data_IF_510684072178
#
_entry.id   IF_510684072178
#
_cell.length_a   1.000
_cell.length_b   1.000
_cell.length_c   1.000
_cell.angle_alpha   90.00
_cell.angle_beta   90.00
_cell.angle_gamma   90.00
#
_symmetry.space_group_name_H-M   'P 1'
#
loop_
_entity.id
_entity.type
_entity.pdbx_description
1 polymer ?
#
# COMPACT_ATOMS: atom_id res chain seq x y z
N UNK A 1 13.47 14.88 35.18
CA UNK A 1 12.04 14.89 34.34
C UNK A 1 12.08 13.13 33.83
N UNK A 2 12.69 12.34 34.20
CA UNK A 2 13.05 11.35 33.40
C UNK A 2 12.67 10.34 34.43
N UNK A 3 12.85 10.67 35.64
CA UNK A 3 12.36 9.22 36.40
C UNK A 3 10.56 9.35 36.75
N UNK A 4 9.67 10.18 36.74
CA UNK A 4 9.00 10.38 36.40
C UNK A 4 7.87 9.71 34.82
N UNK A 5 8.93 9.46 33.50
CA UNK A 5 8.18 8.68 32.82
C UNK A 5 9.18 7.02 33.19
N UNK A 6 9.90 6.83 33.36
CA UNK A 6 9.95 5.50 33.85
C UNK A 6 9.40 4.86 35.21
N UNK A 7 8.83 5.37 36.18
CA UNK A 7 7.76 4.76 36.80
C UNK A 7 6.54 4.84 35.81
N UNK A 8 6.01 6.05 35.14
CA UNK A 8 4.59 5.18 34.69
C UNK A 8 5.17 4.40 33.65
N UNK A 9 6.12 3.87 33.11
CA UNK A 9 5.95 3.18 31.94
C UNK A 9 6.31 1.59 32.44
N UNK A 10 6.53 1.60 33.68
CA UNK A 10 6.25 0.42 34.83
C UNK A 10 5.19 -0.46 35.47
N UNK A 11 4.48 1.38 35.66
CA UNK A 11 3.15 1.19 36.25
C UNK A 11 1.90 0.51 35.29
N UNK A 12 2.15 0.92 34.04
CA UNK A 12 1.14 0.44 33.03
C UNK A 12 1.62 -0.57 32.90
N UNK A 13 2.48 -1.72 32.89
CA UNK A 13 2.36 -2.97 32.88
C UNK A 13 1.59 -3.72 34.17
N UNK A 14 1.60 -2.90 35.27
CA UNK A 14 0.63 -3.44 36.46
C UNK A 14 -0.60 -3.46 36.89
N UNK A 15 -1.09 -2.54 35.91
CA UNK A 15 -2.80 -2.55 35.92
C UNK A 15 -3.21 -3.48 35.16
N UNK A 16 -4.57 -4.01 35.71
CA UNK A 16 -5.22 -4.90 35.41
C UNK A 16 -5.94 -4.00 34.01
N UNK A 17 -5.72 -4.53 32.62
CA UNK A 17 -6.24 -4.65 31.79
C UNK A 17 -7.59 -4.37 31.57
N UNK A 18 -8.57 -3.80 31.47
CA UNK A 18 -9.81 -3.71 30.93
C UNK A 18 -10.28 -4.20 29.16
N UNK A 19 -11.23 -5.29 29.26
CA UNK A 19 -11.67 -6.13 28.23
C UNK A 19 -11.07 -5.28 27.12
N UNK A 20 -10.46 -4.43 26.61
CA UNK A 20 -10.39 -4.27 25.19
C UNK A 20 -8.59 -4.95 24.20
N UNK A 21 -9.46 -5.33 23.54
CA UNK A 21 -8.81 -6.26 22.53
C UNK A 21 -6.96 -5.95 22.23
N UNK A 22 -6.25 -6.97 21.70
CA UNK A 22 -4.92 -6.92 21.51
C UNK A 22 -4.91 -5.62 21.00
N UNK A 23 -3.68 -4.67 21.45
CA UNK A 23 -3.11 -3.60 21.21
C UNK A 23 -2.00 -4.17 20.51
N UNK A 24 -1.86 -4.17 19.09
CA UNK A 24 -0.99 -4.57 18.54
C UNK A 24 0.05 -3.34 17.98
N UNK A 25 1.18 -3.36 18.95
CA UNK A 25 2.37 -2.36 18.57
C UNK A 25 3.07 -2.95 17.03
N UNK A 26 2.15 -2.21 16.51
CA UNK A 26 3.10 -2.54 14.95
C UNK A 26 4.57 -2.08 15.14
N UNK A 27 5.21 -1.78 15.98
CA UNK A 27 7.13 -1.73 15.94
C UNK A 27 7.84 -3.33 15.96
N UNK A 28 7.59 -3.89 15.81
CA UNK A 28 8.63 -5.28 15.66
C UNK A 28 8.26 -6.14 14.73
N UNK A 29 7.76 -6.28 13.98
CA UNK A 29 7.51 -7.23 12.89
C UNK A 29 7.67 -6.85 11.43
N UNK A 30 8.60 -6.48 11.01
CA UNK A 30 8.94 -6.13 9.34
C UNK A 30 10.54 -6.73 9.40
N UNK A 31 11.28 -7.62 10.54
CA UNK A 31 12.28 -8.84 9.78
C UNK A 31 11.72 -9.59 9.26
N UNK A 32 12.26 -9.20 8.30
CA UNK A 32 12.89 -10.08 7.02
C UNK A 32 12.48 -11.42 6.61
N UNK A 33 11.23 -11.59 6.17
CA UNK A 33 10.58 -12.61 5.14
C UNK A 33 9.84 -12.03 3.94
N UNK A 34 11.06 -11.70 2.92
CA UNK A 34 10.89 -13.37 2.13
C UNK A 34 12.28 -13.28 1.12
N UNK A 35 12.68 -14.06 1.47
CA UNK A 35 14.01 -14.85 0.27
C UNK A 35 13.95 -16.15 -0.17
N UNK A 36 13.18 -16.41 -0.86
CA UNK A 36 12.62 -17.37 -1.34
C UNK A 36 13.92 -18.14 -2.49
N UNK A 37 15.19 -19.01 -2.31
CA UNK A 37 16.05 -19.30 -3.17
C UNK A 37 15.47 -20.24 -4.15
N UNK A 38 14.78 -19.86 -5.44
CA UNK A 38 14.71 -21.12 -6.31
C UNK A 38 15.74 -21.70 -6.84
N UNK A 39 15.97 -22.69 -6.79
CA UNK A 39 17.28 -23.26 -7.96
C UNK A 39 16.40 -24.19 -8.62
N UNK A 40 16.70 -23.25 -10.28
CA UNK A 40 16.08 -23.26 -11.02
C UNK A 40 17.26 -24.32 -12.21
N UNK A 41 17.77 -25.45 -11.12
CA UNK A 41 18.03 -26.54 -12.09
C UNK A 41 19.43 -27.08 -11.17
N UNK A 42 19.75 -28.43 -11.72
CA UNK A 42 20.85 -29.29 -11.09
C UNK A 42 21.47 -29.62 -12.36
N UNK A 43 22.30 -29.37 -13.00
CA UNK A 43 22.99 -29.68 -14.13
C UNK A 43 24.51 -30.25 -14.18
N UNK A 44 24.90 -31.59 -13.75
CA UNK A 44 26.11 -32.25 -14.24
C UNK A 44 26.81 -31.12 -15.32
N UNK A 45 27.63 -30.54 -15.61
CA UNK A 45 28.88 -30.38 -16.13
C UNK A 45 29.72 -31.42 -16.64
N UNK A 46 29.50 -32.27 -17.45
CA UNK A 46 30.10 -32.91 -18.37
C UNK A 46 31.58 -32.13 -18.96
N UNK A 47 32.65 -32.26 -18.55
CA UNK A 47 33.74 -31.12 -18.43
C UNK A 47 34.43 -32.51 -19.65
N UNK A 48 34.55 -32.09 -20.54
CA UNK A 48 35.37 -32.72 -21.76
C UNK A 48 36.82 -32.07 -21.64
N UNK A 49 38.12 -32.93 -21.47
CA UNK A 49 39.51 -31.61 -21.22
C UNK A 49 39.78 -31.16 -22.31
N UNK A 50 39.87 -30.17 -22.07
CA UNK A 50 40.72 -29.58 -23.73
C UNK A 50 39.91 -28.20 -24.28
N UNK A 51 38.59 -27.82 -23.76
CA UNK A 51 38.28 -26.45 -24.38
C UNK A 51 38.58 -25.40 -23.04
N UNK A 52 39.11 -24.19 -23.96
CA UNK A 52 39.30 -22.94 -23.25
C UNK A 52 38.13 -22.34 -23.36
N UNK A 53 37.26 -21.58 -22.52
CA UNK A 53 35.95 -20.48 -22.73
C UNK A 53 36.08 -19.24 -22.04
N UNK A 54 36.65 -18.51 -22.68
CA UNK A 54 36.72 -16.79 -22.48
C UNK A 54 36.01 -17.16 -21.75
N UNK A 55 36.06 -16.51 -20.40
CA UNK A 55 34.60 -15.90 -19.41
C UNK A 55 34.60 -13.91 -19.64
N UNK A 56 33.74 -13.91 -20.10
CA UNK A 56 33.40 -12.02 -20.27
C UNK A 56 33.58 -11.64 -18.40
N UNK A 57 34.27 -10.89 -18.26
CA UNK A 57 34.47 -9.99 -17.16
C UNK A 57 33.09 -9.20 -17.24
N UNK A 58 32.46 -8.58 -15.38
CA UNK A 58 31.29 -8.23 -15.46
C UNK A 58 31.03 -6.80 -15.92
N UNK A 59 30.68 -6.18 -16.62
CA UNK A 59 30.34 -4.98 -17.17
C UNK A 59 29.71 -4.09 -16.65
N UNK A 60 29.05 -4.30 -14.92
CA UNK A 60 28.21 -3.57 -14.49
C UNK A 60 28.84 -2.77 -12.78
N UNK A 61 29.45 -1.84 -13.31
CA UNK A 61 29.58 -0.70 -12.26
C UNK A 61 28.08 0.21 -11.90
N UNK A 62 27.73 -0.30 -10.94
CA UNK A 62 26.63 0.45 -10.61
C UNK A 62 26.22 2.42 -10.26
N UNK A 63 25.26 2.34 -10.47
CA UNK A 63 24.53 3.57 -9.36
C UNK A 63 22.85 3.10 -9.77
N UNK A 64 22.12 1.93 -9.92
CA UNK A 64 20.34 1.60 -9.77
C UNK A 64 20.32 2.13 -8.31
N UNK A 65 19.94 3.22 -8.24
CA UNK A 65 18.90 3.88 -7.38
C UNK A 65 17.65 2.58 -7.37
N UNK A 66 17.64 1.48 -6.48
CA UNK A 66 16.10 1.12 -6.20
C UNK A 66 15.81 1.94 -5.83
N UNK A 67 14.79 2.69 -6.48
CA UNK A 67 13.28 3.24 -6.25
C UNK A 67 12.93 1.94 -5.53
N UNK A 68 12.81 2.08 -3.94
CA UNK A 68 12.10 1.17 -3.29
C UNK A 68 10.66 0.97 -4.34
N UNK A 69 10.59 -0.50 -4.24
CA UNK A 69 9.20 -1.23 -4.69
C UNK A 69 8.28 0.17 -4.54
N UNK A 70 7.80 0.86 -5.48
CA UNK A 70 6.09 1.04 -5.49
C UNK A 70 5.88 -0.14 -5.58
N UNK A 71 5.19 -0.60 -4.18
CA UNK A 71 4.35 -1.73 -4.30
C UNK A 71 2.90 -1.29 -5.08
N UNK A 72 2.47 -1.22 -6.10
CA UNK A 72 1.41 -1.16 -6.88
C UNK A 72 0.43 -1.55 -6.21
N UNK A 73 -0.33 -0.74 -6.02
CA UNK A 73 -1.95 -1.07 -4.70
C UNK A 73 -2.52 -2.10 -5.15
N UNK A 74 -2.77 -2.31 -6.49
CA UNK A 74 -3.12 -4.00 -7.04
C UNK A 74 -2.91 -4.92 -5.95
N UNK A 75 -1.55 -5.30 -5.30
CA UNK A 75 -0.85 -6.21 -4.54
C UNK A 75 -1.28 -5.49 -2.70
N UNK A 76 -1.35 -4.58 -2.93
CA UNK A 76 -1.99 -3.51 -1.24
C UNK A 76 -3.25 -4.66 -1.09
N UNK A 77 -4.09 -4.32 -1.91
CA UNK A 77 -5.67 -4.99 -1.89
C UNK A 77 -5.56 -6.68 -1.61
N UNK A 78 -4.59 -7.12 -2.50
CA UNK A 78 -4.66 -8.65 -2.44
C UNK A 78 -3.57 -8.80 -1.18
N UNK A 79 -2.70 -8.05 -0.63
CA UNK A 79 -2.01 -8.62 1.12
C UNK A 79 -2.90 -8.20 1.25
N UNK A 80 -3.94 -7.32 2.02
CA UNK A 80 -4.99 -7.16 2.83
C UNK A 80 -6.14 -8.61 3.08
N UNK A 81 -6.80 -8.67 1.69
CA UNK A 81 -7.07 -9.64 1.70
C UNK A 81 -6.65 -10.82 2.42
N UNK A 82 -5.49 -11.61 1.96
CA UNK A 82 -5.11 -12.33 2.18
C UNK A 82 -4.32 -12.67 3.33
N UNK A 83 -4.13 -11.15 4.40
CA UNK A 83 -4.14 -11.14 5.64
C UNK A 83 -4.78 -11.44 6.50
N UNK A 84 -5.87 -10.18 6.42
CA UNK A 84 -7.10 -10.02 7.53
C UNK A 84 -8.56 -10.32 6.81
N UNK A 85 -8.53 -11.48 6.15
CA UNK A 85 -9.93 -12.00 5.18
C UNK A 85 -10.50 -10.96 5.11
N UNK A 86 -10.29 -10.26 4.19
CA UNK A 86 -11.05 -8.69 3.67
C UNK A 86 -11.37 -9.55 2.28
N UNK A 87 -12.60 -8.73 1.47
CA UNK A 87 -13.22 -8.66 0.48
C UNK A 87 -13.25 -7.55 -0.22
N UNK A 88 -12.31 -6.50 -0.03
CA UNK A 88 -11.61 -5.71 -1.01
C UNK A 88 -12.19 -5.89 -2.49
N UNK A 89 -12.34 -5.40 -3.39
CA UNK A 89 -12.54 -5.27 -4.51
C UNK A 89 -11.24 -4.61 -4.65
N UNK A 90 -10.76 -4.83 -6.86
CA UNK A 90 -10.13 -3.77 -7.31
C UNK A 90 -10.92 -2.32 -7.50
N UNK A 91 -11.59 -2.02 -7.39
CA UNK A 91 -12.48 -1.04 -7.32
C UNK A 91 -11.86 -0.36 -5.92
N UNK A 92 -11.77 -0.86 -4.93
CA UNK A 92 -11.65 -0.06 -3.48
C UNK A 92 -10.28 0.45 -3.70
N UNK A 93 -9.18 -0.25 -4.41
CA UNK A 93 -8.00 0.64 -4.53
C UNK A 93 -8.24 2.28 -5.07
N UNK A 94 -8.96 2.98 -5.42
CA UNK A 94 -9.08 4.04 -5.67
C UNK A 94 -8.87 4.90 -4.62
N UNK A 95 -9.77 4.63 -3.05
CA UNK A 95 -9.97 4.97 -1.90
C UNK A 95 -8.76 4.95 -1.97
N UNK A 96 -7.52 3.87 -0.97
CA UNK A 96 -6.46 3.86 -0.71
C UNK A 96 -5.58 5.08 -1.68
N UNK A 97 -5.85 4.93 -3.03
CA UNK A 97 -4.77 5.69 -3.82
C UNK A 97 -5.12 7.18 -3.51
N UNK A 98 -6.38 7.73 -3.09
CA UNK A 98 -6.84 9.07 -3.08
C UNK A 98 -6.30 9.62 -1.58
N UNK A 99 -6.12 8.97 -0.87
CA UNK A 99 -5.59 9.06 0.28
C UNK A 99 -4.29 9.38 0.45
N UNK A 100 -3.56 8.51 -0.43
CA UNK A 100 -1.99 8.64 -0.60
C UNK A 100 -1.98 9.99 -1.00
N UNK A 101 -2.15 10.86 -2.41
CA UNK A 101 -2.41 11.55 -2.83
C UNK A 101 -2.41 12.65 -1.96
N UNK A 102 -3.45 12.50 -1.19
CA UNK A 102 -3.58 13.81 -0.24
C UNK A 102 -2.30 14.07 1.01
N UNK A 103 -1.99 12.57 1.28
CA UNK A 103 -1.04 12.44 2.20
C UNK A 103 0.15 13.27 1.44
N UNK A 104 0.53 13.15 -0.25
CA UNK A 104 1.79 13.83 -0.81
C UNK A 104 1.07 15.40 -0.53
N UNK A 105 0.47 15.68 -1.00
CA UNK A 105 -0.48 17.11 -1.03
C UNK A 105 -0.01 17.86 0.41
N UNK A 106 -0.26 16.97 1.46
CA UNK A 106 -0.02 17.81 2.78
C UNK A 106 0.87 18.41 2.84
N UNK A 107 1.47 19.46 3.11
CA UNK A 107 2.60 20.56 2.95
C UNK A 107 3.57 20.52 4.49
N UNK A 108 2.57 19.86 5.47
CA UNK A 108 3.25 19.46 6.84
C UNK A 108 3.84 17.73 6.88
N UNK A 109 3.22 16.52 6.15
CA UNK A 109 3.72 15.71 5.71
C UNK A 109 4.73 15.24 5.13
N UNK A 110 5.56 16.54 3.79
CA UNK A 110 5.74 16.82 3.40
C UNK A 110 6.99 17.17 3.91
N UNK A 111 7.37 18.42 4.77
CA UNK A 111 8.13 18.97 5.10
C UNK A 111 8.72 18.00 6.53
N UNK A 112 8.03 17.28 6.58
CA UNK A 112 8.24 15.96 8.09
C UNK A 112 8.75 14.89 7.31
N UNK A 113 8.68 14.25 5.97
CA UNK A 113 9.53 13.70 5.20
C UNK A 113 10.83 13.93 4.73
N UNK A 114 11.06 15.50 4.60
CA UNK A 114 12.00 15.87 3.83
C UNK A 114 12.75 15.91 5.12
N UNK A 115 13.02 16.48 6.72
CA UNK A 115 13.29 16.58 7.67
C UNK A 115 14.04 15.48 8.26
N UNK A 116 13.05 14.63 7.87
CA UNK A 116 13.44 13.01 8.81
C UNK A 116 13.74 11.86 8.48
N UNK A 117 13.97 10.42 9.08
CA UNK A 117 14.24 9.44 8.59
C UNK A 117 12.99 8.60 8.74
N UNK A 118 12.46 7.80 7.86
CA UNK A 118 11.51 7.20 7.42
C UNK A 118 10.80 6.61 8.78
N UNK A 119 12.02 6.31 9.87
CA UNK A 119 11.31 6.02 11.52
C UNK A 119 10.54 6.91 12.19
N UNK A 120 11.26 7.92 11.79
CA UNK A 120 10.48 9.20 12.73
C UNK A 120 9.63 9.89 12.11
N UNK A 121 9.69 9.81 10.41
CA UNK A 121 8.01 10.15 9.51
C UNK A 121 7.34 9.52 9.78
N UNK A 122 7.69 8.17 10.10
CA UNK A 122 6.19 7.18 10.09
C UNK A 122 5.78 7.84 11.54
N UNK A 123 5.87 7.93 12.82
CA UNK A 123 5.14 8.44 13.85
C UNK A 123 4.55 10.04 13.54
N UNK A 124 4.88 10.36 12.81
CA UNK A 124 4.09 11.39 12.27
C UNK A 124 2.75 11.07 11.30
N UNK A 125 3.23 10.81 10.20
CA UNK A 125 2.75 10.07 9.39
C UNK A 125 1.08 9.37 10.27
N UNK A 126 1.88 8.32 10.66
CA UNK A 126 0.27 7.56 11.42
C UNK A 126 -0.75 8.35 11.87
N UNK A 127 -0.52 9.76 12.90
CA UNK A 127 -1.00 10.34 13.11
C UNK A 127 -1.93 11.13 12.16
N UNK A 128 -1.09 11.40 11.30
CA UNK A 128 -2.20 11.93 9.82
C UNK A 128 -2.76 11.22 9.27
N UNK A 129 -2.51 9.86 9.46
CA UNK A 129 -3.21 9.01 8.57
C UNK A 129 -4.32 8.66 8.67
N UNK A 130 -4.93 8.65 10.46
CA UNK A 130 -5.97 8.87 11.12
C UNK A 130 -7.33 10.12 10.51
N UNK A 131 -6.92 11.17 10.26
CA UNK A 131 -7.61 12.32 9.89
C UNK A 131 -7.54 11.92 8.39
N UNK A 132 -6.85 11.67 7.57
CA UNK A 132 -6.87 11.36 5.91
C UNK A 132 -8.13 10.53 5.81
N UNK A 133 -7.93 9.60 6.82
CA UNK A 133 -9.07 8.45 6.46
C UNK A 133 -10.68 9.01 6.83
N UNK A 134 -10.30 10.05 7.69
CA UNK A 134 -11.87 10.39 7.86
C UNK A 134 -12.10 11.86 6.55
N UNK A 135 -10.91 12.38 6.65
CA UNK A 135 -11.59 13.62 5.87
C UNK A 135 -11.98 13.16 4.45
N UNK A 136 -11.46 11.67 3.88
CA UNK A 136 -11.78 11.16 2.95
C UNK A 136 -12.95 10.89 2.95
N UNK A 137 -13.55 9.93 4.11
CA UNK A 137 -15.08 9.72 4.21
C UNK A 137 -16.21 10.81 4.28
N UNK A 138 -16.07 11.75 4.87
CA UNK A 138 -16.72 13.13 4.79
C UNK A 138 -16.54 13.40 3.62
N UNK A 139 -15.96 13.58 2.33
CA UNK A 139 -15.53 14.02 1.07
C UNK A 139 -16.61 13.21 0.30
N UNK A 140 -16.26 11.79 0.54
CA UNK A 140 -17.21 11.12 0.10
C UNK A 140 -18.77 11.61 0.42
N UNK A 141 -18.88 11.51 1.61
CA UNK A 141 -19.95 11.32 2.04
C UNK A 141 -20.99 12.88 0.83
N UNK A 142 -20.22 13.80 1.59
CA UNK A 142 -20.11 14.89 0.37
C UNK A 142 -21.06 14.60 -1.23
N UNK A 143 -20.02 13.88 -1.59
CA UNK A 143 -20.42 13.92 -3.11
C UNK A 143 -21.46 13.05 -3.21
N UNK A 144 -22.06 12.02 -2.22
CA UNK A 144 -22.79 11.20 -2.18
C UNK A 144 -24.19 11.91 -1.89
N UNK A 145 -23.88 12.98 -1.06
CA UNK A 145 -25.03 13.81 -0.65
C UNK A 145 -25.60 15.03 -1.54
N UNK A 146 -24.69 15.26 -2.68
CA UNK A 146 -25.09 15.83 -3.25
C UNK A 146 -25.30 15.66 -4.94
N UNK A 147 -24.89 14.12 -4.95
CA UNK A 147 -25.89 13.50 -6.20
C UNK A 147 -27.12 13.34 -5.74
N UNK A 148 -27.62 12.72 -4.27
CA UNK A 148 -28.87 12.57 -3.95
C UNK A 148 -29.87 13.97 -4.07
N UNK A 149 -28.98 15.13 -3.51
CA UNK A 149 -30.11 16.18 -3.44
C UNK A 149 -30.27 17.51 -4.64
N UNK A 150 -28.87 17.60 -5.82
CA UNK A 150 -28.88 18.27 -6.63
C UNK A 150 -29.41 17.20 -7.83
N UNK A 151 -30.62 17.74 -8.36
CA UNK A 151 -30.89 17.20 -9.89
C UNK A 151 -30.28 16.94 -11.14
N UNK A 152 -29.58 18.12 -10.65
CA UNK A 152 -28.87 18.31 -12.55
C UNK A 152 -27.24 18.09 -12.21
N UNK A 153 -26.50 17.96 -10.89
CA UNK A 153 -25.47 16.59 -10.49
C UNK A 153 -25.66 15.08 -11.03
N UNK A 154 -27.05 14.98 -10.68
CA UNK A 154 -26.90 13.41 -10.42
C UNK A 154 -27.54 13.17 -11.87
N UNK A 155 -28.26 13.98 -12.96
CA UNK A 155 -28.39 13.86 -14.51
C UNK A 155 -27.26 13.67 -14.88
N UNK A 156 -26.15 14.67 -14.82
CA UNK A 156 -24.71 14.77 -15.36
C UNK A 156 -23.65 13.21 -15.21
N UNK A 157 -24.23 13.20 -14.19
CA UNK A 157 -23.36 11.35 -13.39
C UNK A 157 -23.89 10.46 -14.04
N UNK A 158 -24.75 10.23 -14.05
CA UNK A 158 -26.04 9.41 -14.58
C UNK A 158 -25.71 8.91 -15.92
N UNK A 159 -26.02 10.17 -16.83
CA UNK A 159 -25.25 10.13 -18.49
C UNK A 159 -23.88 9.74 -18.34
N UNK A 160 -23.37 9.89 -17.97
CA UNK A 160 -21.92 9.76 -18.32
C UNK A 160 -21.54 8.26 -17.60
N UNK A 161 -21.99 8.08 -16.43
CA UNK A 161 -21.82 6.44 -16.02
C UNK A 161 -22.82 5.43 -17.00
N UNK A 162 -23.43 5.83 -17.27
CA UNK A 162 -24.16 5.18 -18.17
C UNK A 162 -23.42 4.96 -19.44
N UNK A 163 -23.13 5.93 -20.02
CA UNK A 163 -22.11 5.31 -20.99
C UNK A 163 -20.88 4.20 -21.17
N UNK A 164 -20.55 4.74 -19.94
CA UNK A 164 -18.81 4.04 -19.56
C UNK A 164 -19.38 2.73 -19.24
N UNK A 165 -20.29 2.50 -18.65
CA UNK A 165 -20.57 1.32 -18.08
C UNK A 165 -21.10 0.29 -19.44
N UNK A 166 -21.93 0.84 -20.35
CA UNK A 166 -22.66 0.27 -21.40
C UNK A 166 -21.47 0.19 -21.81
N UNK A 167 -20.54 1.25 -23.24
CA UNK A 167 -19.49 0.77 -23.68
C UNK A 167 -18.50 -0.04 -23.09
N UNK A 168 -18.09 -0.30 -21.86
CA UNK A 168 -17.11 -1.18 -21.27
C UNK A 168 -17.83 -2.62 -21.13
N UNK A 169 -19.02 -2.90 -21.22
CA UNK A 169 -19.73 -4.02 -20.95
C UNK A 169 -20.09 -4.72 -22.34
N UNK A 170 -20.03 -3.79 -23.32
CA UNK A 170 -19.97 -4.46 -24.65
C UNK A 170 -18.47 -4.65 -25.28
N UNK A 171 -17.45 -4.20 -24.87
CA UNK A 171 -16.29 -4.47 -24.62
C UNK A 171 -15.48 -5.63 -24.39
N UNK A 172 -16.40 -5.63 -23.16
CA UNK A 172 -15.63 -7.13 -22.30
C UNK A 172 -16.51 -7.91 -23.47
N UNK A 173 -17.73 -8.19 -23.62
CA UNK A 173 -18.65 -9.22 -24.63
C UNK A 173 -17.99 -9.56 -25.89
N UNK A 174 -17.63 -8.44 -26.71
CA UNK A 174 -16.57 -8.75 -27.81
C UNK A 174 -15.31 -9.34 -27.55
N UNK A 175 -14.71 -9.23 -26.94
CA UNK A 175 -13.54 -9.19 -26.55
C UNK A 175 -13.48 -11.16 -26.06
N UNK A 176 -14.53 -11.15 -25.59
CA UNK A 176 -15.14 -12.93 -25.00
C UNK A 176 -15.10 -13.39 -26.44
N UNK A 177 -15.97 -13.43 -27.37
CA UNK A 177 -15.92 -13.60 -28.47
C UNK A 177 -14.82 -13.79 -29.83
N UNK A 178 -13.76 -12.84 -29.73
CA UNK A 178 -12.66 -13.48 -30.16
C UNK A 178 -11.89 -14.19 -29.59
N UNK A 179 -12.13 -15.13 -28.89
CA UNK A 179 -11.06 -16.00 -27.97
C UNK A 179 -12.27 -17.90 -28.18
#
# INVERSE_FOLDING_TARGET
MEKLYSYVRFLLTKLPRDNRGPIYNFDDDVALKFYRLQKIGEGSIVMEPGARYEVSGPTSVGTGVARGDEIELSKLIDLLNERFGTEFKPGDQLFFESIREDAVADSSLRQAALANTMENFGYVFRKALEGLFIDRMEQNEEITAKFMNEDQFREAVSQHLLKEVYEKIREEAEATNDK
#
